data_IF_038687965012
#
_entry.id   IF_038687965012
#
_cell.length_a   1.000
_cell.length_b   1.000
_cell.length_c   1.000
_cell.angle_alpha   90.00
_cell.angle_beta   90.00
_cell.angle_gamma   90.00
#
_symmetry.space_group_name_H-M   'P 1'
#
loop_
_entity.id
_entity.type
_entity.pdbx_description
1 polymer ?
#
# COMPACT_ATOMS: atom_id res chain seq x y z
N UNK A 1 -5.73 25.61 27.71
CA UNK A 1 -4.45 24.70 28.08
C UNK A 1 -3.56 25.20 26.07
N UNK A 2 -2.37 25.02 26.62
CA UNK A 2 -1.56 24.35 25.04
C UNK A 2 -2.46 23.93 24.18
N UNK A 3 -2.32 24.22 23.34
CA UNK A 3 -2.06 22.87 21.77
C UNK A 3 -1.24 21.74 22.11
N UNK A 4 -1.79 20.61 22.00
CA UNK A 4 -1.08 19.43 22.03
C UNK A 4 -0.54 18.60 20.55
N UNK A 5 0.47 18.52 20.26
CA UNK A 5 -0.12 17.93 18.58
C UNK A 5 0.26 16.69 18.22
N UNK A 6 0.65 16.13 19.50
CA UNK A 6 0.28 14.27 19.39
C UNK A 6 -0.84 13.82 20.04
N UNK A 7 -1.52 14.63 20.75
CA UNK A 7 -2.73 14.28 21.16
C UNK A 7 -3.62 14.76 19.67
N UNK A 8 -3.52 15.70 18.63
CA UNK A 8 -4.12 16.11 17.61
C UNK A 8 -3.94 15.09 16.71
N UNK A 9 -2.41 14.41 16.37
CA UNK A 9 -1.82 13.46 15.45
C UNK A 9 -2.66 12.01 15.99
N UNK A 10 -3.16 11.73 17.29
CA UNK A 10 -3.97 10.33 17.63
C UNK A 10 -5.20 10.64 17.05
N UNK A 11 -5.97 11.56 17.61
CA UNK A 11 -7.39 11.70 16.65
C UNK A 11 -7.27 11.93 15.02
N UNK A 12 -6.16 12.03 14.46
CA UNK A 12 -6.22 11.89 12.97
C UNK A 12 -6.41 9.91 12.59
N UNK A 13 -5.63 9.51 13.47
CA UNK A 13 -5.93 7.83 13.36
C UNK A 13 -6.91 7.60 13.95
N UNK A 14 -7.15 7.88 15.23
CA UNK A 14 -8.43 6.91 15.81
C UNK A 14 -9.77 7.44 15.08
N UNK A 15 -9.58 8.76 14.14
CA UNK A 15 -10.62 9.21 13.75
C UNK A 15 -10.52 8.22 11.73
N UNK A 16 -9.60 7.74 11.64
CA UNK A 16 -9.70 7.39 9.99
C UNK A 16 -9.18 8.13 9.15
N UNK A 17 -8.47 9.34 9.92
CA UNK A 17 -8.21 10.72 8.77
C UNK A 17 -6.93 10.54 8.10
N UNK A 18 -6.91 10.74 7.00
CA UNK A 18 -5.35 11.18 6.03
C UNK A 18 -4.31 12.06 6.62
N UNK A 19 -5.05 13.02 7.19
CA UNK A 19 -3.85 14.51 7.16
C UNK A 19 -4.25 15.24 8.34
N UNK A 20 -3.30 15.61 8.70
CA UNK A 20 -3.29 17.02 10.33
C UNK A 20 -2.72 18.36 9.59
N UNK A 21 -3.52 19.21 9.34
CA UNK A 21 -3.16 20.67 9.19
C UNK A 21 -2.92 21.50 10.08
N UNK A 22 -1.90 22.28 10.44
CA UNK A 22 -1.33 23.12 11.36
C UNK A 22 -0.88 24.61 10.89
N UNK A 23 -2.27 25.50 10.91
CA UNK A 23 -2.51 26.93 10.61
C UNK A 23 -2.60 28.30 11.63
N UNK A 24 -1.44 28.97 11.65
CA UNK A 24 -1.80 30.13 12.37
C UNK A 24 -3.22 30.52 12.33
N UNK A 25 -4.40 31.25 13.03
CA UNK A 25 -5.42 31.84 12.92
C UNK A 25 -6.61 30.92 12.59
N UNK A 26 -6.45 29.27 11.97
CA UNK A 26 -6.89 28.39 11.79
C UNK A 26 -7.19 27.48 13.56
N UNK A 27 -8.42 26.69 13.61
CA UNK A 27 -8.40 25.45 13.88
C UNK A 27 -7.49 24.87 13.43
N UNK A 28 -6.97 23.39 14.10
CA UNK A 28 -5.97 22.23 13.76
C UNK A 28 -7.41 21.47 13.30
N UNK A 29 -7.05 21.65 11.61
CA UNK A 29 -7.61 20.61 10.57
C UNK A 29 -7.17 19.60 10.41
N UNK A 30 -8.15 18.82 9.97
CA UNK A 30 -8.03 16.98 9.79
C UNK A 30 -8.46 16.68 8.46
N UNK A 31 -8.00 16.25 7.59
CA UNK A 31 -9.17 15.46 6.24
C UNK A 31 -9.62 14.20 6.40
N UNK A 32 -10.77 14.09 6.43
CA UNK A 32 -11.19 12.85 6.80
C UNK A 32 -12.61 12.51 5.46
N UNK A 33 -12.00 11.27 4.95
CA UNK A 33 -12.87 10.36 3.71
C UNK A 33 -12.95 11.69 2.61
N UNK A 34 -11.21 12.30 2.70
CA UNK A 34 -11.27 13.43 1.63
C UNK A 34 -11.93 14.89 1.52
N UNK A 35 -12.54 14.93 2.96
CA UNK A 35 -13.21 16.27 3.38
C UNK A 35 -12.10 17.05 4.54
N UNK A 36 -12.04 18.41 4.26
CA UNK A 36 -11.12 19.10 5.07
C UNK A 36 -12.23 19.49 6.45
N UNK A 37 -11.96 19.94 7.73
CA UNK A 37 -12.99 20.03 8.71
C UNK A 37 -11.78 20.47 9.82
N UNK A 38 -12.50 21.07 10.50
CA UNK A 38 -11.52 21.16 12.51
C UNK A 38 -12.38 20.27 13.10
N UNK A 39 -10.73 20.20 13.93
CA UNK A 39 -10.79 18.88 15.33
C UNK A 39 -11.96 19.85 16.55
N UNK A 40 -13.24 19.36 16.55
CA UNK A 40 -13.87 20.09 17.42
C UNK A 40 -13.36 20.33 18.82
N UNK A 41 -13.88 21.27 19.22
CA UNK A 41 -13.55 21.67 20.60
C UNK A 41 -12.10 22.25 20.83
N UNK A 42 -11.40 22.84 19.70
CA UNK A 42 -10.25 23.56 19.48
C UNK A 42 -10.33 24.85 18.64
N UNK A 43 -10.02 25.71 19.32
CA UNK A 43 -9.72 27.19 19.18
C UNK A 43 -8.59 27.31 17.89
N UNK A 44 -8.71 28.14 17.18
CA UNK A 44 -7.31 29.05 16.56
C UNK A 44 -5.81 28.99 17.02
N UNK A 45 -5.47 28.29 15.89
CA UNK A 45 -3.67 28.31 16.38
C UNK A 45 -3.27 29.63 16.38
N UNK A 46 -2.23 29.91 17.61
CA UNK A 46 -1.22 30.85 17.66
C UNK A 46 -0.04 30.49 17.12
N UNK A 47 0.82 31.77 16.60
CA UNK A 47 2.08 31.92 16.30
C UNK A 47 3.22 30.33 17.15
N UNK A 48 3.27 30.93 18.75
CA UNK A 48 3.62 29.79 19.72
C UNK A 48 2.78 28.81 19.27
N UNK A 49 1.73 28.17 19.30
CA UNK A 49 1.00 27.05 19.22
C UNK A 49 2.11 26.58 18.20
N UNK A 50 2.25 26.37 16.60
CA UNK A 50 2.36 26.14 15.86
C UNK A 50 4.56 25.90 15.94
N UNK A 51 5.13 26.73 16.56
CA UNK A 51 6.20 26.42 16.79
C UNK A 51 6.62 25.42 17.74
N UNK A 52 5.49 25.68 18.81
CA UNK A 52 6.09 24.01 19.91
C UNK A 52 5.85 23.21 18.97
N UNK A 53 4.95 23.06 18.06
CA UNK A 53 4.20 21.77 17.36
C UNK A 53 5.50 21.34 16.29
N UNK A 54 6.05 22.30 15.69
CA UNK A 54 7.38 22.10 14.82
C UNK A 54 8.28 21.71 15.89
N UNK A 55 8.81 22.21 17.27
CA UNK A 55 9.79 21.80 18.17
C UNK A 55 9.30 20.42 18.29
N UNK A 56 8.51 20.11 18.74
CA UNK A 56 7.84 18.84 19.17
C UNK A 56 8.33 17.48 17.50
N UNK A 57 7.94 17.97 16.54
CA UNK A 57 7.89 16.30 15.20
C UNK A 57 9.21 17.12 15.35
N UNK A 58 10.11 17.71 14.88
CA UNK A 58 11.14 18.12 14.63
C UNK A 58 12.44 17.06 15.43
N UNK A 59 12.84 16.18 15.46
CA UNK A 59 13.84 15.40 16.91
C UNK A 59 15.15 15.49 15.74
N UNK A 60 14.96 15.33 14.41
CA UNK A 60 16.37 15.66 13.92
C UNK A 60 17.31 16.54 13.28
N UNK A 61 18.26 16.75 13.82
CA UNK A 61 19.15 17.98 13.36
C UNK A 61 19.11 18.09 11.63
N UNK A 62 19.18 17.40 11.21
CA UNK A 62 19.39 17.79 9.56
C UNK A 62 17.58 18.11 8.96
N UNK A 63 16.68 18.30 9.30
CA UNK A 63 16.06 18.38 9.05
C UNK A 63 15.02 19.64 9.74
N UNK A 64 15.80 20.07 11.06
CA UNK A 64 16.14 20.99 11.47
C UNK A 64 16.77 22.28 10.91
N UNK A 65 17.66 21.83 10.81
CA UNK A 65 19.08 23.01 9.97
C UNK A 65 18.33 23.00 8.63
N UNK A 66 17.91 22.33 7.82
CA UNK A 66 16.84 22.46 6.85
C UNK A 66 16.23 23.44 6.48
N UNK A 67 14.94 23.13 7.59
CA UNK A 67 13.81 23.99 7.88
C UNK A 67 14.66 25.73 8.21
N UNK A 68 15.73 25.66 9.02
CA UNK A 68 15.91 27.19 9.63
C UNK A 68 16.51 28.00 8.45
N UNK A 69 17.31 27.13 7.26
CA UNK A 69 17.97 28.27 6.21
C UNK A 69 16.97 27.61 5.29
N UNK A 70 16.52 26.79 4.87
CA UNK A 70 15.48 26.95 3.41
C UNK A 70 14.11 27.52 4.23
N UNK A 71 13.49 27.56 4.63
CA UNK A 71 12.18 28.20 5.59
C UNK A 71 11.58 26.89 5.10
N UNK A 72 11.35 25.74 5.09
CA UNK A 72 10.88 24.59 4.62
C UNK A 72 11.82 23.01 5.11
N UNK A 73 10.61 22.07 5.26
CA UNK A 73 11.26 20.38 5.64
C UNK A 73 10.69 19.14 5.55
N UNK A 74 10.97 18.24 5.00
CA UNK A 74 10.11 17.20 4.65
C UNK A 74 10.78 16.08 5.60
N UNK A 75 10.27 15.46 6.71
CA UNK A 75 10.76 14.49 7.60
C UNK A 75 9.48 13.16 8.40
N UNK A 76 10.01 12.43 8.64
CA UNK A 76 8.86 11.48 9.43
C UNK A 76 9.06 11.65 10.72
N UNK A 77 7.55 11.71 11.59
CA UNK A 77 7.55 11.57 12.42
C UNK A 77 6.90 10.52 13.28
N UNK A 78 7.25 9.78 14.73
CA UNK A 78 6.50 8.51 14.45
C UNK A 78 6.22 8.88 16.45
N UNK A 79 4.81 8.51 16.04
CA UNK A 79 3.79 8.33 17.78
C UNK A 79 4.13 6.66 17.97
N UNK A 80 5.07 5.66 18.99
CA UNK A 80 5.13 4.19 19.03
C UNK A 80 3.31 3.96 19.83
N UNK A 81 3.26 3.00 19.17
CA UNK A 81 2.10 2.44 19.12
C UNK A 81 0.81 2.79 18.46
N UNK A 82 0.90 4.16 17.42
CA UNK A 82 0.28 4.82 16.61
C UNK A 82 0.08 5.15 15.82
N UNK A 83 1.07 5.62 15.39
CA UNK A 83 0.84 5.77 13.91
C UNK A 83 2.39 6.42 13.29
N UNK A 84 2.85 6.22 12.29
CA UNK A 84 4.11 7.22 11.70
C UNK A 84 3.71 8.21 10.29
N UNK A 85 4.25 9.21 11.04
CA UNK A 85 3.55 10.71 10.22
C UNK A 85 4.63 11.02 9.27
N UNK A 86 4.50 11.50 7.57
CA UNK A 86 5.49 12.17 6.70
C UNK A 86 4.60 13.45 7.16
N UNK A 87 6.21 14.34 7.63
CA UNK A 87 5.68 15.64 8.32
C UNK A 87 6.31 17.09 6.76
N UNK A 88 5.30 17.39 6.43
CA UNK A 88 5.90 18.60 5.76
C UNK A 88 5.98 19.77 6.59
N UNK A 89 6.93 20.81 7.54
CA UNK A 89 6.76 22.11 7.72
C UNK A 89 7.30 22.75 6.95
N UNK A 90 6.64 23.87 6.33
CA UNK A 90 7.33 25.54 5.76
C UNK A 90 6.46 26.67 6.27
N UNK A 91 7.06 28.04 6.02
CA UNK A 91 6.64 28.87 6.49
C UNK A 91 5.89 29.56 5.25
N UNK A 92 4.77 30.18 5.81
CA UNK A 92 3.66 30.73 4.99
C UNK A 92 3.16 32.77 5.52
N UNK A 93 3.55 33.45 4.92
CA UNK A 93 3.27 34.90 5.26
C UNK A 93 4.38 34.66 6.78
N UNK A 94 5.52 34.30 6.93
CA UNK A 94 5.46 35.10 8.02
C UNK A 94 5.80 33.71 9.45
N UNK A 95 4.42 33.20 9.43
CA UNK A 95 4.42 32.35 10.35
C UNK A 95 4.71 30.87 9.50
N UNK A 96 4.58 29.73 10.57
CA UNK A 96 5.08 28.63 10.54
C UNK A 96 3.51 27.69 10.05
N UNK A 97 3.35 26.93 9.03
CA UNK A 97 2.59 25.79 8.93
C UNK A 97 3.06 24.44 8.63
N UNK A 98 2.59 23.76 8.76
CA UNK A 98 2.81 21.80 9.51
C UNK A 98 1.50 20.99 8.90
N UNK A 99 1.92 20.33 8.11
CA UNK A 99 0.96 19.60 7.56
C UNK A 99 1.84 17.82 7.59
N UNK A 100 0.72 17.07 8.24
CA UNK A 100 1.16 15.75 9.12
C UNK A 100 0.35 14.80 8.12
N UNK A 101 0.95 13.43 7.56
CA UNK A 101 0.17 12.85 6.67
C UNK A 101 0.42 11.11 7.61
N UNK A 102 -0.62 10.86 8.23
CA UNK A 102 -0.79 9.37 8.65
C UNK A 102 -0.35 8.17 7.51
N UNK A 103 0.52 7.38 8.28
CA UNK A 103 1.17 6.20 7.19
C UNK A 103 0.22 5.00 7.87
N UNK A 104 -0.17 4.53 7.20
CA UNK A 104 -0.92 2.81 7.56
C UNK A 104 -0.45 2.22 8.16
N UNK A 105 -1.27 1.67 9.13
CA UNK A 105 -0.42 0.00 9.42
C UNK A 105 -1.25 -1.37 9.35
N UNK A 106 -2.46 -0.57 8.77
CA UNK A 106 -3.44 -2.08 8.51
C UNK A 106 -2.78 -2.25 6.44
N UNK A 107 -2.17 -3.22 7.07
CA UNK A 107 -1.94 -3.80 5.85
C UNK A 107 -3.03 -4.85 5.02
N UNK A 108 -3.96 -4.59 4.05
CA UNK A 108 -4.91 -5.51 3.42
C UNK A 108 -3.86 -6.91 3.19
N UNK A 109 -4.50 -7.69 2.94
CA UNK A 109 -4.03 -9.17 2.65
C UNK A 109 -4.23 -9.00 1.08
N UNK A 110 -3.41 -9.97 0.21
CA UNK A 110 -3.90 -10.30 -0.79
C UNK A 110 -4.82 -10.69 -1.76
N UNK A 111 -5.90 -11.56 -0.76
CA UNK A 111 -7.43 -11.80 -0.79
C UNK A 111 -8.37 -10.73 -0.80
N UNK A 112 -7.67 -9.53 0.24
CA UNK A 112 -8.74 -8.41 0.66
C UNK A 112 -8.32 -7.51 -0.67
N UNK A 113 -7.14 -7.10 -1.63
CA UNK A 113 -7.07 -6.79 -2.51
C UNK A 113 -7.47 -7.22 -4.03
N UNK A 114 -7.91 -8.11 -3.72
CA UNK A 114 -8.41 -9.30 -4.89
C UNK A 114 -7.44 -9.31 -6.06
N UNK A 115 -6.29 -10.04 -6.17
CA UNK A 115 -5.05 -10.30 -6.49
C UNK A 115 -5.26 -11.92 -6.63
N UNK A 116 -4.56 -11.94 -7.41
CA UNK A 116 -4.29 -13.39 -8.26
C UNK A 116 -3.87 -14.26 -7.49
N UNK A 117 -4.50 -15.22 -7.10
CA UNK A 117 -3.26 -16.20 -6.36
C UNK A 117 -1.45 -16.72 -6.29
N UNK A 118 -1.41 -16.22 -7.78
CA UNK A 118 -0.18 -16.10 -8.18
C UNK A 118 0.52 -15.06 -7.65
N UNK A 119 0.50 -14.17 -7.13
CA UNK A 119 1.05 -13.26 -6.20
C UNK A 119 1.49 -13.97 -4.81
N UNK A 120 0.48 -14.67 -4.09
CA UNK A 120 0.56 -15.21 -2.98
C UNK A 120 1.65 -16.00 -3.43
N UNK A 121 1.79 -16.82 -3.85
CA UNK A 121 2.55 -18.11 -4.75
C UNK A 121 4.08 -17.12 -4.58
N UNK A 122 4.35 -16.29 -5.70
CA UNK A 122 5.66 -15.45 -5.81
C UNK A 122 6.25 -14.76 -4.14
N UNK A 123 5.31 -14.74 -3.01
CA UNK A 123 5.51 -14.34 -1.59
C UNK A 123 6.52 -15.48 -0.75
N UNK A 124 5.22 -16.96 -1.11
CA UNK A 124 6.09 -18.00 -0.94
C UNK A 124 7.24 -18.14 -0.91
N UNK A 125 7.80 -17.54 -2.55
CA UNK A 125 9.32 -18.11 -2.95
C UNK A 125 10.46 -17.74 -1.81
N UNK A 126 11.13 -19.12 -1.94
CA UNK A 126 12.25 -18.72 -0.93
C UNK A 126 13.43 -17.94 -1.42
N UNK A 127 13.83 -17.91 -3.00
CA UNK A 127 14.60 -16.97 -3.22
C UNK A 127 14.35 -16.75 -4.55
N UNK A 128 15.48 -15.95 -5.22
CA UNK A 128 15.31 -15.17 -6.30
C UNK A 128 14.85 -13.76 -6.57
N UNK A 129 14.33 -13.15 -7.64
CA UNK A 129 13.71 -11.84 -7.52
C UNK A 129 11.99 -11.63 -8.02
N UNK A 130 11.22 -11.20 -7.05
CA UNK A 130 9.74 -10.20 -7.69
C UNK A 130 9.66 -9.32 -8.20
N UNK A 131 9.20 -9.12 -8.93
CA UNK A 131 8.82 -7.72 -9.39
C UNK A 131 7.67 -6.91 -9.61
N UNK A 132 7.51 -5.60 -9.37
CA UNK A 132 6.15 -5.74 -8.87
C UNK A 132 6.62 -3.84 -9.66
N UNK A 133 5.43 -3.87 -10.73
CA UNK A 133 5.95 -3.22 -12.14
C UNK A 133 4.40 -2.39 -12.21
N UNK A 134 4.41 -0.69 -12.78
CA UNK A 134 3.44 -0.11 -12.97
C UNK A 134 3.80 1.16 -12.78
N UNK A 135 3.18 2.47 -12.97
CA UNK A 135 3.02 3.80 -12.89
C UNK A 135 2.85 4.36 -11.63
N UNK A 136 3.17 5.50 -11.00
CA UNK A 136 2.83 5.80 -10.09
C UNK A 136 1.51 5.96 -9.45
N UNK A 137 1.15 5.68 -8.39
CA UNK A 137 -0.60 5.52 -7.99
C UNK A 137 -0.92 3.95 -8.13
N UNK A 138 -0.50 3.23 -8.77
CA UNK A 138 -0.87 2.12 -9.69
C UNK A 138 -0.99 0.77 -8.68
N UNK A 139 -0.79 0.91 -7.45
CA UNK A 139 -1.27 0.06 -6.15
C UNK A 139 0.66 -1.15 -5.53
N UNK A 140 1.16 -0.73 -6.41
CA UNK A 140 2.67 -1.63 -6.21
C UNK A 140 2.97 -1.85 -4.33
N UNK A 141 3.27 -0.53 -4.03
CA UNK A 141 3.62 -0.65 -2.38
C UNK A 141 2.66 -0.99 -1.89
N UNK A 142 1.21 -1.24 -2.19
CA UNK A 142 0.25 -2.05 -1.36
C UNK A 142 0.33 -2.88 -1.89
N UNK A 143 0.80 -3.51 -2.98
CA UNK A 143 0.92 -5.15 -2.80
C UNK A 143 2.15 -5.43 -2.48
N UNK A 144 3.19 -5.03 -2.39
CA UNK A 144 4.34 -5.45 -1.62
C UNK A 144 4.13 -5.59 0.02
N UNK A 145 3.49 -4.64 0.61
CA UNK A 145 3.12 -4.72 1.71
C UNK A 145 2.59 -5.67 2.14
N UNK A 146 1.64 -6.41 1.44
CA UNK A 146 0.45 -7.50 1.23
C UNK A 146 1.27 -8.73 1.05
N UNK A 147 2.22 -8.53 0.28
CA UNK A 147 3.46 -9.80 0.19
C UNK A 147 4.21 -9.76 1.61
N UNK A 148 4.81 -8.86 1.96
CA UNK A 148 5.73 -8.75 3.35
C UNK A 148 5.09 -9.16 4.17
N UNK A 149 3.59 -8.71 4.74
CA UNK A 149 2.67 -9.20 5.75
C UNK A 149 2.54 -10.80 5.69
N UNK A 150 2.38 -10.98 4.40
CA UNK A 150 2.27 -12.29 4.30
C UNK A 150 3.27 -13.15 4.95
N UNK A 151 4.40 -12.80 4.33
CA UNK A 151 5.90 -13.51 4.47
C UNK A 151 5.99 -13.22 6.65
N UNK A 152 5.49 -12.55 6.58
CA UNK A 152 5.64 -11.76 8.22
C UNK A 152 4.53 -13.21 9.08
N UNK A 153 3.46 -13.29 8.54
CA UNK A 153 2.78 -13.99 9.12
C UNK A 153 3.01 -15.89 9.15
N UNK A 154 3.41 -16.04 8.02
CA UNK A 154 3.62 -17.32 7.48
C UNK A 154 5.57 -17.83 7.68
N UNK A 155 6.15 -17.37 8.27
CA UNK A 155 7.51 -17.31 8.08
C UNK A 155 8.48 -16.94 9.57
N UNK A 156 9.71 -17.66 9.65
CA UNK A 156 10.49 -17.16 10.63
C UNK A 156 11.51 -16.17 10.31
N UNK A 157 11.35 -15.53 9.42
CA UNK A 157 12.70 -14.67 9.09
C UNK A 157 13.16 -13.13 9.46
N UNK A 158 14.40 -13.25 9.11
CA UNK A 158 14.82 -11.90 8.89
C UNK A 158 14.44 -11.19 7.33
N UNK A 159 13.57 -9.63 7.71
CA UNK A 159 13.09 -9.44 6.34
C UNK A 159 13.75 -7.72 6.74
N UNK A 160 14.27 -7.30 5.56
CA UNK A 160 15.11 -5.49 5.72
C UNK A 160 14.26 -5.27 4.30
N UNK A 161 13.16 -3.60 4.81
CA UNK A 161 12.88 -2.91 3.60
C UNK A 161 14.17 -1.72 3.39
N UNK A 162 14.18 -1.24 2.35
CA UNK A 162 14.96 -0.35 1.82
C UNK A 162 13.93 0.51 0.62
N UNK A 163 13.26 1.64 1.78
CA UNK A 163 12.20 2.87 1.23
C UNK A 163 12.68 4.29 1.40
N UNK A 164 11.45 4.65 0.28
CA UNK A 164 11.98 6.33 0.13
C UNK A 164 10.98 7.06 -0.20
N UNK A 165 9.94 7.47 0.53
CA UNK A 165 9.63 7.00 2.09
C UNK A 165 9.36 6.00 2.33
N UNK A 166 8.52 5.71 3.56
CA UNK A 166 8.09 4.04 4.06
C UNK A 166 6.86 4.31 3.76
N UNK A 167 6.30 3.67 3.20
CA UNK A 167 4.71 3.82 2.59
C UNK A 167 3.54 3.18 3.72
N UNK A 168 4.23 1.87 4.11
CA UNK A 168 3.65 1.05 5.02
C UNK A 168 4.66 0.62 6.38
N UNK A 169 3.77 0.52 7.65
CA UNK A 169 4.27 0.08 8.81
C UNK A 169 4.28 -1.13 9.06
N UNK A 170 5.25 -2.32 8.56
CA UNK A 170 5.28 -3.64 9.25
C UNK A 170 5.72 -3.59 11.20
N UNK A 171 4.28 -4.37 11.71
CA UNK A 171 4.97 -4.51 12.97
C UNK A 171 5.56 -6.13 12.85
N UNK A 172 6.53 -6.26 13.86
CA UNK A 172 7.09 -7.76 13.85
C UNK A 172 5.50 -8.96 14.30
N UNK A 173 5.83 -9.53 13.57
CA UNK A 173 4.95 -11.32 13.75
C UNK A 173 5.52 -12.18 13.85
N UNK A 174 5.48 -12.91 12.99
CA UNK A 174 6.66 -14.92 13.04
C UNK A 174 7.88 -14.36 12.98
N UNK A 175 8.27 -13.04 11.61
CA UNK A 175 9.39 -12.36 10.94
C UNK A 175 9.57 -11.53 12.05
N UNK A 176 11.34 -11.00 11.99
CA UNK A 176 11.33 -9.74 12.77
C UNK A 176 11.71 -8.67 11.83
N UNK A 177 10.97 -7.85 11.45
CA UNK A 177 10.87 -6.73 9.97
C UNK A 177 12.22 -5.18 10.61
N UNK A 178 13.19 -5.19 9.79
CA UNK A 178 13.86 -4.07 9.83
C UNK A 178 13.58 -3.01 8.30
N UNK A 179 12.96 -2.13 8.58
CA UNK A 179 12.28 -0.74 7.36
C UNK A 179 13.20 0.51 7.84
N UNK A 180 14.00 0.63 6.61
CA UNK A 180 15.04 1.81 6.52
C UNK A 180 14.50 2.91 5.42
N UNK A 181 14.48 4.07 5.77
CA UNK A 181 14.22 5.08 5.03
C UNK A 181 15.32 5.86 4.57
N UNK A 182 15.55 6.26 3.18
CA UNK A 182 16.56 7.17 2.37
C UNK A 182 16.74 8.36 2.96
N UNK A 183 17.86 8.87 3.39
CA UNK A 183 17.51 10.62 4.53
C UNK A 183 17.61 10.05 5.32
N UNK A 184 16.71 9.29 6.29
CA UNK A 184 16.70 9.36 7.58
C UNK A 184 17.76 8.39 8.29
N UNK A 185 17.51 6.95 7.66
CA UNK A 185 17.86 5.55 8.16
C UNK A 185 19.26 5.54 7.45
N UNK A 186 19.46 5.81 6.18
CA UNK A 186 20.41 5.44 5.17
C UNK A 186 20.52 6.67 4.36
N UNK A 187 21.67 7.15 3.90
CA UNK A 187 22.04 8.09 2.58
C UNK A 187 21.41 7.64 2.06
N UNK A 188 21.60 6.35 1.22
CA UNK A 188 20.89 6.25 0.06
C UNK A 188 21.20 4.50 -0.28
N UNK A 189 20.08 4.27 -1.25
CA UNK A 189 19.87 2.76 -1.89
C UNK A 189 21.16 2.08 -1.91
N UNK A 190 22.30 3.00 -2.62
CA UNK A 190 23.75 2.04 -2.80
C UNK A 190 24.15 1.53 -1.65
N UNK A 191 23.79 2.66 -0.48
CA UNK A 191 25.01 2.15 0.50
C UNK A 191 24.63 1.18 1.36
N UNK A 192 22.93 1.24 1.15
CA UNK A 192 22.24 0.22 2.07
C UNK A 192 22.58 -0.99 1.30
N UNK A 193 22.53 -0.91 0.41
CA UNK A 193 22.41 -2.42 -0.15
C UNK A 193 23.78 -2.82 -0.15
N UNK A 194 24.99 -2.43 0.05
CA UNK A 194 26.30 -2.40 0.47
C UNK A 194 26.23 -3.45 1.83
N UNK A 195 25.67 -3.42 2.32
CA UNK A 195 25.41 -3.43 3.91
C UNK A 195 24.48 -4.20 4.29
N UNK A 196 23.25 -4.03 3.22
CA UNK A 196 22.07 -5.21 3.41
C UNK A 196 22.44 -6.42 3.81
N UNK A 197 23.67 -7.24 2.88
CA UNK A 197 24.23 -8.06 2.83
C UNK A 197 24.73 -8.89 3.87
N UNK A 198 25.25 -8.18 5.08
CA UNK A 198 25.96 -8.36 5.91
C UNK A 198 24.93 -8.49 7.24
N UNK A 199 23.58 -7.80 6.84
CA UNK A 199 22.28 -7.85 8.38
C UNK A 199 22.01 -9.05 8.37
N UNK A 200 22.26 -10.32 7.67
CA UNK A 200 21.93 -11.32 7.84
C UNK A 200 20.15 -11.46 7.54
N UNK A 201 20.00 -10.67 5.97
CA UNK A 201 18.60 -10.46 5.68
C UNK A 201 18.19 -12.70 5.13
N UNK A 202 17.53 -12.47 5.15
CA UNK A 202 16.54 -13.80 4.36
C UNK A 202 15.42 -12.99 3.25
N UNK A 203 14.71 -11.74 3.51
CA UNK A 203 14.03 -10.79 2.26
C UNK A 203 14.56 -9.79 2.61
N UNK A 204 14.49 -9.18 1.11
CA UNK A 204 15.16 -7.74 1.17
C UNK A 204 13.95 -7.18 -0.26
N UNK A 205 13.61 -6.05 0.38
CA UNK A 205 12.58 -5.46 0.31
C UNK A 205 13.52 -3.98 -0.50
N UNK A 206 13.43 -3.74 -1.98
CA UNK A 206 13.98 -2.42 -2.62
C UNK A 206 13.04 -1.51 -3.32
N UNK A 207 12.97 -0.62 -2.44
CA UNK A 207 11.42 0.29 -2.82
C UNK A 207 11.33 0.78 -4.01
N UNK A 208 12.24 0.91 -5.00
CA UNK A 208 12.85 0.87 -6.58
C UNK A 208 14.18 0.74 -6.53
N UNK A 209 14.26 0.23 -8.01
CA UNK A 209 15.69 0.09 -9.04
C UNK A 209 15.69 1.03 -9.65
N UNK A 210 16.90 2.29 -9.23
CA UNK A 210 16.33 3.22 -10.50
C UNK A 210 18.34 3.00 -10.85
N UNK A 211 18.60 2.21 -10.62
CA UNK A 211 20.82 2.83 -11.42
C UNK A 211 21.03 1.00 -11.48
N UNK A 212 21.74 0.42 -12.06
CA UNK A 212 23.14 -0.26 -12.42
C UNK A 212 23.41 -1.12 -10.92
N UNK A 213 24.21 -0.03 -9.71
CA UNK A 213 24.46 -0.75 -8.76
C UNK A 213 23.60 -1.08 -7.73
N UNK A 214 22.54 -0.29 -7.84
CA UNK A 214 20.70 -0.90 -7.26
C UNK A 214 20.80 -2.48 -7.77
N UNK A 215 20.67 -2.62 -8.95
CA UNK A 215 20.61 -3.42 -10.02
C UNK A 215 21.23 -4.99 -9.53
N UNK A 216 22.19 -5.04 -9.99
CA UNK A 216 23.40 -5.25 -9.57
C UNK A 216 23.55 -6.46 -8.09
N UNK A 217 23.21 -5.49 -7.19
CA UNK A 217 23.66 -6.09 -6.10
C UNK A 217 21.75 -6.46 -5.71
N UNK A 218 20.89 -6.32 -6.20
CA UNK A 218 19.90 -7.12 -6.15
C UNK A 218 19.88 -8.49 -6.76
N UNK A 219 20.55 -8.66 -8.12
CA UNK A 219 20.89 -9.83 -8.84
C UNK A 219 21.64 -10.82 -7.65
N UNK A 220 22.94 -10.39 -7.65
CA UNK A 220 23.84 -10.86 -6.41
C UNK A 220 23.25 -11.54 -5.25
N UNK A 221 22.26 -10.87 -4.52
CA UNK A 221 21.68 -11.06 -3.28
C UNK A 221 20.65 -12.14 -3.88
N UNK A 222 19.69 -12.70 -4.69
CA UNK A 222 19.22 -13.74 -5.22
C UNK A 222 20.04 -14.22 -5.81
N UNK A 223 20.83 -14.32 -6.55
CA UNK A 223 22.20 -16.20 -6.33
C UNK A 223 22.52 -16.27 -5.37
N UNK A 224 22.38 -15.55 -4.17
CA UNK A 224 23.58 -15.79 -3.09
C UNK A 224 22.08 -16.31 -1.88
N UNK A 225 21.16 -16.74 -2.61
CA UNK A 225 19.94 -17.17 -2.01
C UNK A 225 18.75 -16.54 -0.76
N UNK A 226 18.66 -15.15 -1.44
CA UNK A 226 17.79 -14.41 -0.63
C UNK A 226 16.59 -13.99 -1.86
N UNK A 227 15.70 -13.80 -1.07
CA UNK A 227 14.21 -13.64 -1.60
C UNK A 227 14.29 -11.59 -2.15
N UNK A 228 14.47 -11.36 -3.10
CA UNK A 228 14.42 -9.56 -3.05
C UNK A 228 13.09 -9.49 -3.63
N UNK A 229 12.86 -8.74 -3.34
CA UNK A 229 11.20 -7.85 -3.71
C UNK A 229 11.68 -6.51 -4.38
N UNK A 230 11.12 -6.00 -5.11
CA UNK A 230 11.55 -4.55 -5.97
C UNK A 230 10.46 -4.39 -6.93
N UNK A 231 10.63 -2.72 -7.12
CA UNK A 231 9.45 -1.97 -8.23
C UNK A 231 10.38 -1.58 -9.00
N UNK A 232 9.86 -1.29 -10.65
CA UNK A 232 10.22 -0.48 -11.63
C UNK A 232 8.79 0.02 -12.04
N UNK A 233 9.14 0.99 -12.70
CA UNK A 233 8.18 1.79 -13.61
C UNK A 233 8.06 1.32 -15.02
N UNK A 234 8.02 -0.02 -15.25
CA UNK A 234 7.58 -0.36 -17.06
C UNK A 234 5.99 -0.73 -16.82
N UNK A 235 5.34 -0.53 -17.83
CA UNK A 235 4.06 -1.02 -18.07
C UNK A 235 3.57 -2.29 -17.72
N UNK A 236 4.58 -3.71 -18.53
CA UNK A 236 4.50 -4.94 -18.64
C UNK A 236 5.72 -5.65 -18.48
N UNK A 237 5.73 -7.01 -18.60
CA UNK A 237 6.32 -8.05 -17.73
C UNK A 237 7.84 -7.42 -19.18
N UNK A 238 7.54 -7.65 -20.09
CA UNK A 238 8.45 -7.71 -21.16
C UNK A 238 9.09 -6.26 -21.23
N UNK A 239 8.95 -5.09 -20.69
CA UNK A 239 9.36 -3.93 -20.81
C UNK A 239 10.53 -4.60 -19.23
N UNK A 240 9.84 -4.42 -18.58
CA UNK A 240 10.46 -4.84 -16.79
C UNK A 240 11.46 -5.57 -17.35
N UNK A 241 11.60 -6.66 -17.96
CA UNK A 241 13.16 -7.30 -18.68
C UNK A 241 13.92 -6.43 -19.04
N UNK A 242 13.77 -5.88 -20.33
CA UNK A 242 14.38 -5.19 -21.19
C UNK A 242 14.81 -3.46 -20.70
N UNK A 243 13.95 -2.97 -19.32
CA UNK A 243 14.44 -1.79 -18.67
C UNK A 243 15.47 -2.35 -17.46
N UNK A 244 15.67 -3.65 -17.10
CA UNK A 244 16.53 -4.21 -16.19
C UNK A 244 17.69 -4.27 -17.22
N UNK A 245 17.75 -4.71 -18.04
CA UNK A 245 19.07 -4.82 -19.14
C UNK A 245 19.61 -3.35 -19.46
N UNK A 246 19.11 -3.01 -19.66
CA UNK A 246 19.19 -1.43 -20.10
C UNK A 246 19.64 -0.33 -18.87
N UNK A 247 20.19 -1.17 -17.59
CA UNK A 247 20.55 -0.32 -16.60
C UNK A 247 22.16 -0.57 -16.97
N UNK A 248 22.34 -1.94 -17.75
CA UNK A 248 24.13 -2.19 -17.81
C UNK A 248 24.64 -1.69 -19.20
N UNK A 249 25.69 -1.45 -19.35
CA UNK A 249 26.31 -0.80 -20.30
C UNK A 249 26.57 -1.83 -21.52
N UNK A 250 26.50 -1.81 -22.67
CA UNK A 250 26.34 -2.85 -23.59
C UNK A 250 26.60 -4.20 -23.48
N UNK A 251 28.19 -3.94 -23.12
CA UNK A 251 29.67 -5.41 -22.93
C UNK A 251 29.01 -5.73 -21.80
N UNK A 252 27.90 -5.94 -20.93
CA UNK A 252 27.78 -6.52 -20.01
C UNK A 252 26.22 -7.13 -19.85
N UNK A 253 25.40 -6.57 -20.81
CA UNK A 253 24.09 -6.90 -20.78
C UNK A 253 23.71 -8.42 -21.11
N UNK A 254 24.72 -9.11 -21.83
CA UNK A 254 24.57 -10.79 -22.34
C UNK A 254 24.67 -11.14 -20.35
N UNK A 255 25.61 -10.77 -19.62
CA UNK A 255 25.79 -11.26 -18.59
C UNK A 255 24.36 -10.30 -17.20
N UNK A 256 24.32 -9.90 -17.66
CA UNK A 256 23.04 -9.21 -16.69
C UNK A 256 21.94 -10.25 -17.23
N UNK A 257 21.47 -10.86 -18.51
CA UNK A 257 20.84 -11.30 -19.26
C UNK A 257 20.86 -12.93 -18.61
N UNK A 258 21.88 -13.26 -18.64
CA UNK A 258 21.84 -14.72 -17.54
C UNK A 258 21.41 -14.86 -16.24
N UNK A 259 22.20 -13.98 -15.97
CA UNK A 259 21.75 -13.54 -14.04
C UNK A 259 20.37 -13.40 -14.03
N UNK A 260 19.41 -12.43 -14.71
CA UNK A 260 17.92 -12.30 -14.21
C UNK A 260 17.60 -13.47 -15.04
N UNK A 261 17.34 -14.46 -15.70
CA UNK A 261 16.88 -15.80 -16.13
C UNK A 261 17.56 -16.52 -14.93
N UNK A 262 18.13 -16.67 -14.46
CA UNK A 262 18.40 -17.39 -13.51
C UNK A 262 18.02 -17.07 -11.99
N UNK A 263 17.96 -15.94 -12.11
CA UNK A 263 17.27 -15.65 -10.61
C UNK A 263 15.78 -14.70 -10.40
N UNK A 264 15.33 -14.20 -11.54
CA UNK A 264 14.00 -14.11 -11.46
C UNK A 264 13.09 -15.04 -11.82
N UNK A 265 11.91 -14.77 -10.40
CA UNK A 265 10.55 -15.76 -10.29
C UNK A 265 9.77 -15.32 -11.19
N UNK A 266 9.04 -14.07 -10.90
CA UNK A 266 7.74 -13.77 -11.49
C UNK A 266 8.28 -11.85 -11.83
N UNK A 267 7.50 -11.34 -12.48
CA UNK A 267 6.99 -10.02 -12.57
C UNK A 267 5.51 -9.57 -12.71
N UNK A 268 4.73 -8.71 -11.88
CA UNK A 268 3.35 -8.54 -11.94
C UNK A 268 3.91 -7.02 -12.10
N UNK A 269 2.73 -6.69 -13.02
CA UNK A 269 2.54 -4.94 -13.56
C UNK A 269 1.20 -4.79 -13.41
N UNK A 270 0.71 -3.54 -12.58
CA UNK A 270 -0.39 -3.47 -12.08
C UNK A 270 -0.87 -2.04 -12.65
N UNK A 271 -1.97 -2.04 -12.88
CA UNK A 271 -2.93 -0.33 -13.25
C UNK A 271 -4.16 -0.81 -12.31
N UNK A 272 -4.61 0.49 -11.59
CA UNK A 272 -5.81 0.51 -10.66
C UNK A 272 -6.58 1.19 -11.59
N UNK A 273 -7.94 0.53 -11.99
CA UNK A 273 -9.18 0.93 -12.86
C UNK A 273 -10.56 0.85 -12.13
N UNK A 274 -10.96 2.42 -12.58
CA UNK A 274 -12.59 2.45 -11.84
C UNK A 274 -13.33 1.71 -11.78
N UNK A 275 -14.10 1.50 -10.84
CA UNK A 275 -15.20 0.25 -10.78
C UNK A 275 -16.31 1.10 -11.39
N UNK A 276 -17.44 0.32 -11.60
CA UNK A 276 -18.79 0.31 -12.62
C UNK A 276 -19.45 1.11 -11.94
N UNK A 277 -19.48 1.20 -10.51
CA UNK A 277 -20.34 1.94 -9.42
C UNK A 277 -19.73 3.60 -9.04
N UNK A 278 -18.40 3.64 -9.25
CA UNK A 278 -17.69 5.38 -9.26
C UNK A 278 -17.04 5.17 -8.24
N UNK A 279 -17.52 4.64 -7.13
CA UNK A 279 -17.28 4.45 -6.10
C UNK A 279 -15.68 3.74 -5.21
N UNK A 280 -14.75 3.43 -6.69
CA UNK A 280 -13.36 2.98 -6.36
C UNK A 280 -13.05 2.68 -7.46
N UNK A 281 -11.89 1.63 -7.26
CA UNK A 281 -10.99 1.27 -7.98
C UNK A 281 -10.24 -0.15 -7.97
N UNK A 282 -10.28 -1.07 -8.59
CA UNK A 282 -9.51 -2.30 -8.32
C UNK A 282 -8.69 -2.66 -9.23
N UNK A 283 -7.61 -3.41 -8.95
CA UNK A 283 -6.15 -4.05 -9.34
C UNK A 283 -6.56 -4.84 -10.86
N UNK A 284 -6.18 -4.17 -11.87
CA UNK A 284 -6.19 -5.20 -12.72
C UNK A 284 -4.41 -4.86 -12.92
N UNK A 285 -4.19 -6.28 -13.22
CA UNK A 285 -2.61 -7.13 -12.84
C UNK A 285 -2.38 -8.37 -14.02
N UNK A 286 -1.23 -7.90 -14.87
CA UNK A 286 -0.28 -8.49 -15.89
C UNK A 286 0.53 -9.35 -14.93
N UNK A 287 0.53 -10.81 -14.80
CA UNK A 287 1.20 -11.62 -13.79
C UNK A 287 2.30 -12.69 -15.02
N UNK A 288 3.32 -12.40 -14.60
CA UNK A 288 4.45 -13.38 -15.30
C UNK A 288 5.08 -14.52 -14.20
N UNK A 289 5.26 -15.84 -14.55
CA UNK A 289 6.21 -16.36 -13.77
C UNK A 289 6.73 -17.09 -14.54
N UNK A 290 8.38 -17.28 -13.65
CA UNK A 290 9.24 -17.34 -14.96
C UNK A 290 9.35 -18.74 -14.91
N UNK A 291 9.14 -19.63 -15.95
CA UNK A 291 9.80 -21.18 -16.32
C UNK A 291 10.40 -20.86 -16.81
N UNK A 292 11.12 -22.45 -17.71
CA UNK A 292 12.07 -22.51 -18.33
C UNK A 292 11.89 -22.00 -19.60
N UNK A 293 10.83 -21.92 -20.21
CA UNK A 293 10.45 -21.45 -21.54
C UNK A 293 10.89 -19.50 -21.49
N UNK A 294 10.64 -19.15 -20.18
CA UNK A 294 10.46 -17.56 -20.07
C UNK A 294 12.37 -17.33 -19.83
N UNK A 295 12.87 -18.38 -18.99
CA UNK A 295 14.43 -17.89 -19.25
C UNK A 295 15.05 -18.10 -20.21
N UNK A 296 14.50 -18.90 -21.50
CA UNK A 296 15.13 -19.04 -22.42
C UNK A 296 14.40 -17.75 -23.65
N UNK A 297 13.14 -17.24 -23.64
CA UNK A 297 13.37 -16.30 -24.18
C UNK A 297 13.90 -14.40 -23.42
N UNK A 298 14.04 -14.98 -21.82
CA UNK A 298 15.10 -14.16 -21.56
C UNK A 298 16.54 -13.83 -22.13
N UNK A 299 16.96 -15.04 -22.19
CA UNK A 299 18.44 -15.21 -22.98
C UNK A 299 18.60 -14.64 -24.00
N UNK A 300 17.96 -15.11 -25.07
CA UNK A 300 17.96 -14.75 -26.32
C UNK A 300 17.54 -13.40 -26.46
N UNK A 301 17.79 -12.08 -26.61
CA UNK A 301 17.80 -10.71 -27.16
C UNK A 301 16.09 -10.62 -28.01
N UNK A 302 16.46 -11.63 -29.20
CA UNK A 302 15.48 -11.57 -30.14
C UNK A 302 14.53 -11.77 -30.09
N UNK A 303 13.90 -12.78 -29.09
CA UNK A 303 12.83 -13.50 -28.74
C UNK A 303 12.07 -13.36 -27.71
N UNK A 304 12.79 -12.21 -26.66
CA UNK A 304 12.33 -11.02 -25.47
C UNK A 304 10.83 -10.80 -25.87
N UNK A 305 10.64 -10.61 -26.49
CA UNK A 305 8.93 -9.61 -27.46
C UNK A 305 8.13 -10.94 -27.06
N UNK A 306 8.33 -12.27 -27.29
CA UNK A 306 7.47 -13.58 -27.12
C UNK A 306 6.77 -14.27 -25.92
N UNK A 307 7.56 -12.99 -25.10
CA UNK A 307 7.03 -13.54 -23.82
C UNK A 307 5.59 -13.17 -23.42
N UNK A 308 4.96 -12.10 -23.93
CA UNK A 308 3.83 -11.64 -23.85
C UNK A 308 2.60 -12.54 -24.62
N UNK A 309 3.16 -13.89 -25.16
CA UNK A 309 2.34 -14.72 -26.17
C UNK A 309 2.68 -15.96 -24.90
N UNK A 310 3.72 -16.13 -24.29
CA UNK A 310 3.92 -17.35 -23.06
C UNK A 310 2.75 -16.83 -21.80
N UNK A 311 2.78 -15.70 -21.52
CA UNK A 311 1.75 -14.93 -20.67
C UNK A 311 0.50 -15.26 -20.90
N UNK A 312 0.09 -14.80 -22.09
CA UNK A 312 -1.16 -15.34 -22.72
C UNK A 312 -1.62 -16.92 -22.64
N UNK A 313 -0.98 -17.59 -23.20
CA UNK A 313 -0.88 -19.18 -22.75
C UNK A 313 -1.13 -19.96 -21.70
N UNK A 314 -0.66 -19.02 -20.47
CA UNK A 314 0.05 -19.21 -19.21
C UNK A 314 -0.58 -19.59 -17.58
N UNK A 315 -1.89 -19.46 -18.03
CA UNK A 315 -2.80 -19.85 -17.48
C UNK A 315 -2.63 -20.83 -15.93
N UNK A 316 -2.27 -22.06 -16.76
CA UNK A 316 -1.98 -23.16 -15.71
C UNK A 316 -0.94 -23.32 -14.91
N UNK A 317 -0.05 -21.89 -14.95
CA UNK A 317 0.97 -21.58 -14.08
C UNK A 317 0.72 -20.21 -13.20
N UNK A 318 -0.44 -20.05 -13.28
CA UNK A 318 -1.01 -18.90 -13.01
C UNK A 318 -0.53 -17.04 -13.59
N UNK A 319 -0.30 -17.69 -14.95
CA UNK A 319 0.05 -16.19 -15.46
C UNK A 319 -1.40 -15.47 -15.84
N UNK A 320 -1.02 -14.63 -16.61
CA UNK A 320 -2.27 -13.75 -16.90
C UNK A 320 -2.26 -12.44 -17.60
N UNK A 321 -2.43 -12.04 -19.34
CA UNK A 321 -2.25 -10.92 -19.14
C UNK A 321 -3.30 -9.64 -18.92
N UNK A 322 -2.91 -8.39 -18.86
CA UNK A 322 -4.00 -7.24 -18.08
C UNK A 322 -4.80 -7.44 -18.98
N UNK A 323 -5.25 -7.69 -20.47
CA UNK A 323 -6.25 -7.88 -21.31
C UNK A 323 -7.03 -9.18 -20.66
N UNK A 324 -6.32 -10.18 -20.48
CA UNK A 324 -7.51 -11.25 -19.62
C UNK A 324 -7.73 -10.67 -18.34
N UNK A 325 -7.18 -10.37 -17.04
CA UNK A 325 -7.30 -9.73 -15.91
C UNK A 325 -8.71 -8.47 -16.40
N UNK A 326 -8.53 -7.51 -17.16
CA UNK A 326 -9.46 -6.98 -17.64
C UNK A 326 -10.91 -7.63 -18.07
N UNK A 327 -10.71 -8.40 -18.32
CA UNK A 327 -11.78 -9.27 -19.00
C UNK A 327 -12.53 -10.20 -18.13
N UNK A 328 -11.84 -11.06 -17.00
CA UNK A 328 -12.38 -11.10 -15.61
C UNK A 328 -13.11 -9.95 -14.68
N UNK A 329 -12.38 -8.88 -14.78
CA UNK A 329 -13.24 -7.84 -13.93
C UNK A 329 -14.45 -7.06 -14.80
N UNK A 330 -14.74 -7.38 -16.05
CA UNK A 330 -15.93 -7.13 -16.89
C UNK A 330 -16.90 -8.18 -16.29
N UNK A 331 -16.33 -9.33 -16.69
CA UNK A 331 -17.50 -10.08 -16.41
C UNK A 331 -17.95 -10.59 -14.72
N UNK A 332 -17.34 -10.42 -13.75
CA UNK A 332 -17.76 -10.19 -12.60
C UNK A 332 -18.47 -8.76 -12.15
N UNK A 333 -18.57 -8.07 -13.47
CA UNK A 333 -19.25 -6.76 -13.29
C UNK A 333 -18.77 -5.77 -12.31
N UNK A 334 -17.20 -5.64 -12.16
CA UNK A 334 -16.73 -4.77 -11.18
C UNK A 334 -16.07 -3.53 -12.04
N UNK A 335 -16.38 -3.78 -13.02
CA UNK A 335 -15.43 -2.66 -14.34
C UNK A 335 -16.63 -3.03 -15.67
N UNK A 336 -16.66 -1.84 -15.98
CA UNK A 336 -17.68 -1.39 -16.96
C UNK A 336 -16.85 -1.73 -18.32
N UNK A 337 -17.29 -2.35 -19.70
CA UNK A 337 -16.97 -2.51 -21.18
C UNK A 337 -16.15 -1.49 -21.27
N UNK A 338 -16.40 -0.43 -21.58
CA UNK A 338 -16.62 1.02 -21.75
C UNK A 338 -14.85 1.37 -21.16
N UNK A 339 -14.83 1.26 -19.97
CA UNK A 339 -13.80 1.56 -18.86
C UNK A 339 -13.12 0.69 -19.44
N UNK A 340 -12.87 -0.61 -19.22
CA UNK A 340 -11.91 -1.52 -19.56
C UNK A 340 -11.58 -1.47 -20.89
N UNK A 341 -12.07 -0.84 -21.82
CA UNK A 341 -11.58 -0.94 -22.91
C UNK A 341 -10.46 0.51 -23.52
N UNK A 342 -10.60 1.42 -22.24
CA UNK A 342 -9.85 2.59 -22.08
C UNK A 342 -8.77 2.28 -21.64
N UNK A 343 -8.47 1.06 -20.58
CA UNK A 343 -7.52 0.79 -20.02
C UNK A 343 -6.58 -0.40 -20.63
N UNK A 344 -7.33 -0.81 -21.83
CA UNK A 344 -6.14 -2.29 -22.51
C UNK A 344 -5.64 -1.97 -23.19
N UNK A 345 -4.45 -3.05 -22.59
CA UNK A 345 -3.38 -2.59 -23.55
C UNK A 345 -3.40 -2.73 -25.49
N UNK A 346 -4.66 -3.71 -25.56
CA UNK A 346 -4.86 -3.76 -26.73
C UNK A 346 -6.44 -3.54 -27.10
N UNK A 347 -6.52 -2.23 -27.29
CA UNK A 347 -8.73 -2.20 -27.49
C UNK A 347 -8.81 -3.13 -28.29
N UNK A 348 -8.07 -3.09 -29.44
CA UNK A 348 -8.51 -3.62 -30.33
C UNK A 348 -8.72 -5.33 -29.98
N UNK A 349 -7.88 -6.59 -29.28
CA UNK A 349 -7.62 -7.13 -29.12
C UNK A 349 -8.65 -7.22 -28.12
N UNK A 350 -8.60 -6.67 -27.27
CA UNK A 350 -9.75 -7.08 -25.97
C UNK A 350 -10.85 -6.86 -26.44
N UNK A 351 -11.59 -5.91 -27.75
CA UNK A 351 -12.87 -5.99 -28.44
C UNK A 351 -13.21 -7.65 -28.69
N UNK A 352 -11.97 -7.84 -29.31
CA UNK A 352 -12.32 -9.67 -29.68
C UNK A 352 -12.32 -10.28 -28.43
N UNK A 353 -11.95 -10.24 -27.53
CA UNK A 353 -11.63 -11.27 -26.18
C UNK A 353 -13.10 -11.21 -25.83
N UNK A 354 -14.16 -9.43 -25.68
CA UNK A 354 -15.47 -9.38 -25.50
C UNK A 354 -16.30 -10.22 -26.12
N UNK A 355 -16.07 -9.90 -27.51
CA UNK A 355 -16.95 -10.66 -28.15
C UNK A 355 -17.20 -12.43 -28.26
N UNK A 356 -15.73 -12.65 -28.01
CA UNK A 356 -15.91 -14.14 -27.62
C UNK A 356 -16.11 -14.58 -26.64
N UNK A 357 -15.99 -13.88 -25.51
CA UNK A 357 -17.03 -14.42 -24.22
C UNK A 357 -18.32 -14.49 -24.34
N UNK A 358 -18.68 -13.77 -24.95
CA UNK A 358 -20.50 -12.96 -24.88
C UNK A 358 -21.14 -14.44 -26.06
N UNK A 359 -20.02 -14.79 -26.85
CA UNK A 359 -20.63 -15.88 -27.67
C UNK A 359 -20.61 -17.31 -26.73
N UNK A 360 -19.88 -17.19 -26.10
CA UNK A 360 -19.15 -18.25 -25.01
C UNK A 360 -20.75 -19.17 -24.32
N UNK A 361 -21.34 -18.34 -23.61
CA UNK A 361 -22.12 -17.44 -22.70
C UNK A 361 -23.63 -17.70 -23.38
N UNK A 362 -23.72 -17.32 -24.33
CA UNK A 362 -24.96 -17.47 -26.00
C UNK A 362 -24.66 -18.80 -26.17
N UNK A 363 -23.71 -19.73 -26.51
CA UNK A 363 -24.13 -20.71 -26.88
C UNK A 363 -24.01 -21.88 -25.70
N UNK A 364 -23.70 -21.95 -24.41
CA UNK A 364 -24.07 -22.58 -23.01
C UNK A 364 -25.84 -22.34 -23.01
N UNK A 365 -25.98 -21.46 -23.22
CA UNK A 365 -27.45 -20.38 -23.17
C UNK A 365 -28.46 -21.29 -24.14
N UNK A 366 -27.67 -22.02 -25.36
CA UNK A 366 -28.33 -22.42 -26.40
C UNK A 366 -29.00 -23.96 -26.35
N UNK A 367 -27.69 -24.06 -25.15
CA UNK A 367 -27.57 -25.86 -25.39
C UNK A 367 -28.73 -26.45 -24.32
N UNK A 368 -29.08 -25.74 -23.54
CA UNK A 368 -30.44 -25.98 -22.21
C UNK A 368 -31.66 -25.71 -22.86
N UNK A 369 -31.50 -25.47 -23.97
CA UNK A 369 -32.98 -25.13 -25.02
C UNK A 369 -34.43 -26.23 -24.75
N UNK A 370 -34.30 -27.55 -23.77
CA UNK A 370 -35.25 -28.44 -23.05
C UNK A 370 -36.23 -27.71 -22.35
N UNK A 371 -37.08 -28.14 -22.17
CA UNK A 371 -38.17 -27.34 -21.44
C UNK A 371 -37.51 -26.81 -20.03
N UNK A 372 -37.18 -25.45 -19.87
CA UNK A 372 -36.81 -25.18 -18.44
C UNK A 372 -37.42 -25.51 -17.15
N UNK A 373 -37.24 -25.89 -16.08
CA UNK A 373 -37.97 -26.54 -14.52
C UNK A 373 -38.94 -25.57 -14.41
N UNK A 374 -39.94 -25.47 -14.02
CA UNK A 374 -41.22 -24.73 -13.34
C UNK A 374 -40.69 -23.82 -12.28
N UNK A 375 -40.92 -22.65 -12.07
CA UNK A 375 -40.27 -21.78 -11.38
C UNK A 375 -40.92 -22.39 -9.77
N UNK A 376 -39.86 -22.87 -9.18
CA UNK A 376 -40.15 -23.32 -7.56
C UNK A 376 -40.19 -21.63 -6.92
N UNK A 377 -41.01 -21.99 -6.36
CA UNK A 377 -41.73 -20.97 -5.34
C UNK A 377 -40.66 -20.26 -4.28
N UNK A 378 -40.98 -19.06 -4.29
CA UNK A 378 -40.36 -17.93 -3.69
C UNK A 378 -39.78 -18.84 -1.96
N UNK A 379 -38.48 -19.40 -1.30
CA UNK A 379 -38.38 -19.70 0.12
C UNK A 379 -38.53 -18.13 0.80
N UNK A 380 -39.58 -18.76 1.64
CA UNK A 380 -39.41 -17.33 2.43
C UNK A 380 -38.43 -16.64 3.14
N UNK A 381 -38.79 -15.78 3.09
CA UNK A 381 -37.62 -14.82 3.71
C UNK A 381 -37.07 -15.29 5.28
N UNK A 382 -35.85 -14.96 5.27
CA UNK A 382 -35.11 -15.13 6.83
C UNK A 382 -35.59 -14.39 7.86
N UNK A 383 -36.10 -15.26 8.93
CA UNK A 383 -36.50 -14.82 10.29
C UNK A 383 -35.52 -14.00 10.50
N UNK A 384 -36.01 -12.29 10.74
CA UNK A 384 -35.12 -11.65 12.08
C UNK A 384 -34.28 -11.85 12.68
N UNK A 385 -33.24 -11.76 13.05
CA UNK A 385 -32.19 -12.55 13.93
C UNK A 385 -33.17 -11.89 15.26
N UNK A 386 -33.11 -13.24 15.95
CA UNK A 386 -33.83 -12.62 17.77
C UNK A 386 -33.45 -11.58 18.52
N UNK A 387 -33.73 -10.27 19.22
CA UNK A 387 -33.09 -9.30 20.16
C UNK A 387 -32.02 -10.26 20.48
N UNK A 388 -30.70 -9.69 20.57
CA UNK A 388 -29.77 -10.44 22.11
C UNK A 388 -30.46 -9.85 23.12
N UNK A 389 -30.79 -9.90 24.05
CA UNK A 389 -30.52 -9.85 25.08
C UNK A 389 -29.69 -9.22 26.29
N UNK A 390 -29.24 -8.06 26.24
CA UNK A 390 -28.26 -7.40 26.87
C UNK A 390 -28.68 -7.57 28.40
N UNK A 391 -27.64 -8.32 29.25
CA UNK A 391 -28.11 -8.73 30.70
C UNK A 391 -28.30 -6.90 31.37
N UNK A 392 -29.35 -6.92 32.19
CA UNK A 392 -29.35 -5.51 32.58
C UNK A 392 -28.35 -5.58 34.03
N UNK A 393 -27.17 -4.50 33.74
CA UNK A 393 -26.22 -4.18 34.56
C UNK A 393 -27.22 -3.42 35.81
N UNK A 394 -27.57 -3.40 36.71
CA UNK A 394 -27.88 -3.14 37.50
C UNK A 394 -27.41 -1.96 38.26
N UNK A 395 -28.33 -0.80 37.56
CA UNK A 395 -27.50 0.16 38.58
C UNK A 395 -28.24 0.93 39.73
N UNK A 396 -26.96 0.83 41.06
CA UNK A 396 -27.50 0.91 42.26
C UNK A 396 -27.70 2.61 42.42
N UNK A 397 -29.29 3.10 42.47
CA UNK A 397 -29.50 4.17 42.72
C UNK A 397 -28.88 4.84 44.01
N UNK A 398 -28.34 6.03 44.62
CA UNK A 398 -27.87 5.91 45.82
C UNK A 398 -29.33 6.57 46.32
N UNK A 399 -29.22 6.26 47.48
CA UNK A 399 -30.53 6.75 48.51
C UNK A 399 -30.42 8.20 48.99
N UNK A 400 -31.59 9.22 49.28
CA UNK A 400 -31.64 10.08 49.81
C UNK A 400 -30.59 10.54 50.51
N UNK A 401 -29.58 11.37 50.70
CA UNK A 401 -28.94 11.75 52.31
C UNK A 401 -30.20 12.46 53.18
N UNK A 402 -30.47 12.46 54.74
CA UNK A 402 -31.15 13.43 54.77
C UNK A 402 -30.24 14.55 55.33
N UNK A 403 -31.06 15.23 55.07
CA UNK A 403 -30.52 16.62 55.54
C UNK A 403 -30.42 17.27 57.05
N UNK A 404 -29.14 17.16 57.22
CA UNK A 404 -28.38 17.72 57.96
C UNK A 404 -28.58 19.89 58.36
N UNK A 405 -29.29 19.88 59.51
CA UNK A 405 -30.03 21.13 59.49
C UNK A 405 -28.51 22.45 59.66
N UNK A 406 -29.03 23.29 59.06
CA UNK A 406 -27.96 24.67 59.25
C UNK A 406 -27.68 25.40 60.64
N UNK A 407 -26.47 26.00 60.81
CA UNK A 407 -26.57 26.88 62.13
C UNK A 407 -26.74 27.91 62.12
N UNK A 408 -26.94 29.08 62.51
CA UNK A 408 -27.28 30.77 61.91
C UNK A 408 -26.42 32.03 61.73
N UNK A 409 -26.01 32.41 61.91
CA UNK A 409 -25.56 33.74 61.50
C UNK A 409 -25.14 34.35 62.67
N UNK A 410 -24.03 34.71 62.60
CA UNK A 410 -23.21 35.45 64.01
C UNK A 410 -22.45 36.92 62.98
N UNK A 411 -23.39 38.00 62.97
CA UNK A 411 -22.78 39.34 62.77
C UNK A 411 -21.45 39.93 64.18
N UNK A 412 -20.57 40.46 62.93
CA UNK A 412 -20.10 41.86 63.75
C UNK A 412 -18.36 42.07 63.31
N UNK A 413 -18.20 42.89 62.16
CA UNK A 413 -17.84 44.25 62.42
C UNK A 413 -16.31 44.51 62.83
N UNK A 414 -15.51 44.85 62.07
CA UNK A 414 -14.23 45.82 61.81
C UNK A 414 -13.54 45.94 63.25
N UNK A 415 -12.17 45.50 63.27
CA UNK A 415 -11.23 46.92 62.81
C UNK A 415 -9.94 46.53 62.24
#
# INVERSE_FOLDING_TARGET
MPFQVEEALRYVVDSEGSDLHLKVGAPPMTRIHGALGPIQGLGPLSPGDTEEALRTLVRDLPARAEFDEEGEADFSYSIPSVSRFRVNAFKQRGSISIVCRAIPYQVRTIEDLGLPPAIRALAEERRGIVLLTGTTGSGKSTTLAAMIDHINETRAEHVITLEDPIEYLHGDKRSIINQREVGSDTRSFARAMRRVLRQDPDVILIGEMRDEETVRTALSAAETGHLVLSTLHTLDATETINRIIDFFPPHLQQQARVMLAATLRGAVSQRLVPTSDGNGRVAAAEVMIVTGRVEDLILNPEETGKISQVIAEGDYYGMQTFDQSLLAHVEAGRVSEKVAMDYASSPHDFKLMLANSGRRASDISQLDGGPGPEPVPAAPAPAAPAPVQVPERQVEVPQPQQAASAPPPSSHFTS
#
